data_IF_582564526370
#
_entry.id   IF_582564526370
#
_cell.length_a   1.000
_cell.length_b   1.000
_cell.length_c   1.000
_cell.angle_alpha   90.00
_cell.angle_beta   90.00
_cell.angle_gamma   90.00
#
_symmetry.space_group_name_H-M   'P 1'
#
loop_
_entity.id
_entity.type
_entity.pdbx_description
1 polymer ?
#
# COMPACT_ATOMS: atom_id res chain seq x y z
N UNK A 1 15.74 3.13 6.21
CA UNK A 1 15.70 2.36 7.33
C UNK A 1 16.41 1.55 7.67
N UNK A 2 17.55 0.14 7.11
CA UNK A 2 18.59 -0.54 8.15
C UNK A 2 19.41 0.04 8.35
N UNK A 3 19.96 1.09 8.11
CA UNK A 3 21.19 2.26 8.41
C UNK A 3 20.83 2.78 9.13
N UNK A 4 19.62 2.82 9.83
CA UNK A 4 19.04 3.58 10.99
C UNK A 4 18.50 2.30 11.91
N UNK A 5 19.26 1.14 11.89
CA UNK A 5 18.94 0.06 12.67
C UNK A 5 17.51 -0.60 12.46
N UNK A 6 16.27 -0.01 11.68
CA UNK A 6 15.26 -0.88 11.25
C UNK A 6 15.64 -1.58 10.66
N UNK A 7 15.00 -3.09 10.94
CA UNK A 7 14.76 -4.33 10.26
C UNK A 7 13.76 -3.96 9.31
N UNK A 8 14.14 -4.41 8.13
CA UNK A 8 14.11 -4.43 6.48
C UNK A 8 13.71 -5.92 5.97
N UNK A 9 12.27 -6.36 6.07
CA UNK A 9 12.19 -7.31 5.02
C UNK A 9 11.10 -7.03 4.11
N UNK A 10 11.70 -7.82 2.70
CA UNK A 10 10.69 -7.56 1.31
C UNK A 10 10.54 -9.03 0.84
N UNK A 11 9.74 -8.72 -0.32
CA UNK A 11 9.00 -10.14 -1.24
C UNK A 11 8.59 -9.25 -2.22
N UNK A 12 8.94 -10.12 -3.23
CA UNK A 12 8.45 -9.85 -4.69
C UNK A 12 9.54 -10.23 -5.51
N UNK A 13 9.41 -8.84 -6.84
CA UNK A 13 10.31 -9.19 -8.03
C UNK A 13 11.79 -8.79 -7.47
N UNK A 14 12.80 -9.78 -8.32
CA UNK A 14 14.20 -9.55 -8.13
C UNK A 14 14.72 -8.69 -9.19
N UNK A 15 14.20 -7.25 -9.26
CA UNK A 15 14.78 -6.09 -9.59
C UNK A 15 15.33 -5.31 -8.51
N UNK A 16 14.24 -5.45 -7.19
CA UNK A 16 15.19 -4.64 -6.21
C UNK A 16 15.91 -5.42 -5.64
N UNK A 17 17.04 -6.67 -5.83
CA UNK A 17 17.80 -7.31 -5.48
C UNK A 17 19.46 -6.33 -5.93
N UNK A 18 18.99 -6.01 -7.29
CA UNK A 18 20.00 -4.97 -7.88
C UNK A 18 20.14 -3.94 -7.61
N UNK A 19 18.71 -3.46 -7.56
CA UNK A 19 18.56 -2.12 -7.01
C UNK A 19 18.88 -1.32 -5.86
N UNK A 20 18.98 -2.23 -4.71
CA UNK A 20 18.75 -1.76 -3.49
C UNK A 20 19.62 -2.64 -2.60
N UNK A 21 20.98 -2.97 -3.20
CA UNK A 21 21.89 -3.98 -2.73
C UNK A 21 22.10 -3.38 -1.04
N UNK A 22 21.64 -4.38 -0.14
CA UNK A 22 21.69 -4.74 1.39
C UNK A 22 20.99 -3.87 1.63
N UNK A 23 19.93 -3.56 1.50
CA UNK A 23 18.62 -2.78 1.99
C UNK A 23 17.84 -3.53 2.88
N UNK A 24 18.02 -5.27 2.96
CA UNK A 24 16.63 -6.28 3.61
C UNK A 24 17.92 -6.73 4.33
N UNK A 25 16.97 -7.09 5.37
CA UNK A 25 17.97 -8.06 6.76
C UNK A 25 17.08 -9.27 5.99
N UNK A 26 15.81 -9.20 5.29
CA UNK A 26 15.61 -10.93 4.61
C UNK A 26 14.81 -10.68 3.36
N UNK A 27 14.94 -11.46 2.53
CA UNK A 27 14.57 -10.70 1.38
C UNK A 27 14.21 -12.77 0.39
N UNK A 28 13.18 -12.46 -0.14
CA UNK A 28 12.66 -13.44 -1.21
C UNK A 28 12.22 -12.76 -2.71
N UNK A 29 12.49 -13.18 -3.21
CA UNK A 29 12.75 -12.34 -4.75
C UNK A 29 12.44 -13.38 -5.75
N UNK A 30 12.25 -12.80 -6.76
CA UNK A 30 11.30 -13.90 -8.29
C UNK A 30 11.66 -13.39 -9.03
N UNK A 31 11.80 -14.21 -10.31
CA UNK A 31 12.00 -13.62 -12.24
C UNK A 31 11.02 -12.72 -12.13
N UNK A 32 11.30 -11.47 -12.57
CA UNK A 32 10.15 -10.19 -13.20
C UNK A 32 9.77 -10.19 -14.73
N UNK A 33 10.59 -10.83 -15.22
CA UNK A 33 10.53 -10.06 -16.93
C UNK A 33 9.43 -10.86 -17.62
N UNK A 34 9.00 -12.25 -17.09
CA UNK A 34 8.04 -12.95 -18.09
C UNK A 34 6.49 -12.05 -17.62
N UNK A 35 6.62 -10.63 -18.31
CA UNK A 35 4.73 -10.06 -18.29
C UNK A 35 3.55 -11.21 -18.35
N UNK A 36 3.62 -12.85 -18.94
CA UNK A 36 2.22 -13.69 -19.25
C UNK A 36 2.51 -14.62 -17.74
N UNK A 37 3.28 -13.74 -16.76
CA UNK A 37 3.31 -14.89 -15.21
C UNK A 37 2.43 -13.68 -14.26
N UNK A 38 1.08 -13.80 -14.16
CA UNK A 38 0.57 -13.20 -13.32
C UNK A 38 0.59 -13.74 -11.54
N UNK A 39 1.18 -14.67 -11.88
CA UNK A 39 1.17 -15.30 -10.22
C UNK A 39 2.23 -15.79 -9.52
N UNK A 40 3.71 -15.82 -10.28
CA UNK A 40 4.56 -16.52 -9.27
C UNK A 40 5.48 -15.83 -8.66
N UNK A 41 5.64 -14.18 -9.04
CA UNK A 41 6.07 -12.85 -7.92
C UNK A 41 4.90 -12.90 -7.02
N UNK A 42 3.64 -12.93 -7.27
CA UNK A 42 2.56 -12.56 -5.75
C UNK A 42 2.41 -13.72 -4.88
N UNK A 43 2.41 -14.89 -5.78
CA UNK A 43 2.42 -16.18 -4.54
C UNK A 43 3.45 -16.05 -3.68
N UNK A 44 4.71 -15.63 -4.50
CA UNK A 44 5.73 -15.52 -3.21
C UNK A 44 5.89 -14.39 -2.83
N UNK A 45 5.23 -13.13 -3.01
CA UNK A 45 5.58 -12.08 -1.82
C UNK A 45 4.31 -12.37 -1.15
N UNK A 46 3.14 -12.90 -1.44
CA UNK A 46 1.87 -13.58 -0.13
C UNK A 46 2.74 -14.45 0.72
N UNK A 47 3.14 -15.53 0.14
CA UNK A 47 4.19 -16.28 1.32
C UNK A 47 4.87 -15.50 1.83
N UNK A 48 5.90 -14.72 1.69
CA UNK A 48 6.53 -14.15 2.64
C UNK A 48 6.09 -12.94 3.61
N UNK A 49 4.84 -12.22 3.21
CA UNK A 49 3.87 -11.52 4.24
C UNK A 49 3.40 -12.38 4.98
N UNK A 50 2.92 -13.36 4.93
CA UNK A 50 2.72 -14.30 5.83
C UNK A 50 3.34 -14.77 7.01
N UNK A 51 4.57 -15.28 6.37
CA UNK A 51 5.81 -15.40 7.49
C UNK A 51 5.76 -14.35 7.87
N UNK A 52 6.03 -13.28 7.53
CA UNK A 52 5.91 -11.84 8.16
C UNK A 52 5.19 -11.60 9.38
N UNK A 53 3.55 -11.41 9.20
CA UNK A 53 2.52 -11.60 9.92
C UNK A 53 2.55 -12.39 10.86
N UNK A 54 3.03 -14.18 10.88
CA UNK A 54 3.79 -14.79 11.46
C UNK A 54 4.76 -14.70 12.52
N UNK A 55 5.51 -13.32 12.70
CA UNK A 55 6.60 -13.25 13.17
C UNK A 55 6.48 -11.79 13.80
N UNK A 56 6.21 -11.51 14.61
CA UNK A 56 5.17 -10.08 15.28
C UNK A 56 6.91 -9.96 15.90
N UNK A 57 7.29 -8.65 15.89
CA UNK A 57 8.77 -8.54 16.95
C UNK A 57 10.16 -8.83 15.71
N UNK A 58 10.02 -9.65 14.98
CA UNK A 58 10.88 -9.37 14.29
C UNK A 58 11.23 -8.38 12.91
N UNK A 59 10.60 -8.15 12.43
CA UNK A 59 10.59 -6.78 11.34
C UNK A 59 10.31 -5.27 12.20
N UNK A 60 10.50 -4.35 11.08
CA UNK A 60 9.78 -3.13 11.62
C UNK A 60 9.22 -2.81 10.16
N UNK A 61 9.83 -2.83 9.51
CA UNK A 61 9.38 -2.90 8.21
C UNK A 61 9.32 -3.95 7.33
N UNK A 62 7.86 -4.39 6.90
CA UNK A 62 7.84 -5.15 5.97
C UNK A 62 7.11 -5.08 4.67
N UNK A 63 7.08 -5.45 3.23
CA UNK A 63 6.80 -5.19 1.78
C UNK A 63 7.07 -6.60 1.22
N UNK A 64 5.72 -6.23 0.74
CA UNK A 64 5.28 -7.39 -0.40
C UNK A 64 5.28 -6.61 -1.56
N UNK A 65 5.48 -6.89 -2.15
CA UNK A 65 5.61 -6.35 -3.50
C UNK A 65 5.29 -7.24 -4.85
N UNK A 66 3.90 -6.90 -5.77
CA UNK A 66 3.65 -7.53 -6.69
C UNK A 66 3.61 -7.07 -7.77
N UNK A 67 3.32 -8.12 -9.04
CA UNK A 67 3.78 -7.28 -10.59
C UNK A 67 2.03 -7.95 -10.93
N UNK A 68 1.94 -8.81 -10.56
CA UNK A 68 0.73 -9.66 -11.86
C UNK A 68 -1.02 -8.23 -11.81
N UNK A 69 -0.85 -7.62 -11.23
CA UNK A 69 -1.99 -6.54 -12.04
C UNK A 69 -0.90 -5.74 -13.20
N UNK A 70 0.00 -5.44 -13.06
CA UNK A 70 0.81 -5.16 -14.04
C UNK A 70 0.30 -5.59 -15.15
N UNK A 71 0.90 -6.79 -15.10
CA UNK A 71 1.32 -8.05 -15.87
C UNK A 71 -0.18 -8.34 -16.56
N UNK A 72 -0.69 -8.56 -16.18
CA UNK A 72 -2.48 -9.15 -16.64
C UNK A 72 -2.83 -7.67 -17.14
N UNK A 73 -2.27 -6.38 -17.35
CA UNK A 73 -2.69 -5.14 -18.25
C UNK A 73 -2.40 -5.35 -19.37
N UNK A 74 -0.65 -6.01 -19.63
CA UNK A 74 0.27 -5.93 -20.57
C UNK A 74 -0.55 -7.01 -21.21
N UNK A 75 -0.92 -8.29 -20.95
CA UNK A 75 -1.24 -9.55 -21.45
C UNK A 75 -2.39 -9.45 -22.05
N UNK A 76 -3.78 -9.66 -21.31
CA UNK A 76 -5.21 -9.05 -21.54
C UNK A 76 -5.39 -7.95 -21.87
N UNK A 77 -5.07 -6.56 -21.07
CA UNK A 77 -5.72 -5.25 -21.43
C UNK A 77 -6.68 -5.37 -19.91
N UNK A 78 -7.26 -4.25 -19.38
CA UNK A 78 -7.56 -4.01 -18.32
C UNK A 78 -9.40 -4.60 -18.32
N UNK A 79 -9.87 -4.34 -19.23
CA UNK A 79 -11.30 -4.52 -19.24
C UNK A 79 -11.35 -6.43 -19.59
N UNK A 80 -10.65 -7.59 -18.91
CA UNK A 80 -10.65 -8.63 -19.24
C UNK A 80 -10.83 -9.09 -17.99
N UNK A 81 -11.62 -10.62 -18.24
CA UNK A 81 -11.63 -11.14 -16.84
C UNK A 81 -10.29 -11.93 -16.07
N UNK A 82 -9.61 -11.85 -16.36
CA UNK A 82 -8.12 -12.07 -15.99
C UNK A 82 -7.93 -10.83 -14.69
N UNK A 83 -8.04 -9.69 -15.58
CA UNK A 83 -7.45 -8.15 -14.71
C UNK A 83 -8.57 -8.47 -13.06
N UNK A 84 -9.90 -8.95 -13.60
CA UNK A 84 -10.79 -8.70 -12.60
C UNK A 84 -10.72 -9.60 -11.37
N UNK A 85 -10.05 -11.11 -11.79
CA UNK A 85 -9.91 -12.42 -11.26
C UNK A 85 -8.40 -11.97 -10.19
N UNK A 86 -7.88 -11.04 -10.76
CA UNK A 86 -6.51 -10.68 -10.20
C UNK A 86 -6.51 -9.11 -9.10
N UNK A 87 -7.50 -8.49 -9.54
CA UNK A 87 -8.08 -7.52 -8.34
C UNK A 87 -8.63 -8.29 -7.26
N UNK A 88 -9.81 -9.23 -7.41
CA UNK A 88 -10.02 -9.49 -6.60
C UNK A 88 -9.35 -10.49 -5.53
N UNK A 89 -8.77 -11.42 -6.30
CA UNK A 89 -7.72 -12.20 -5.71
C UNK A 89 -6.71 -11.25 -4.84
N UNK A 90 -6.26 -9.77 -5.13
CA UNK A 90 -5.64 -8.69 -4.27
C UNK A 90 -6.30 -8.25 -3.08
N UNK A 91 -7.62 -8.18 -3.28
CA UNK A 91 -8.25 -7.61 -2.62
C UNK A 91 -8.90 -8.68 -1.05
N UNK A 92 -8.65 -9.95 -1.38
CA UNK A 92 -8.82 -11.15 -0.43
C UNK A 92 -7.64 -11.27 0.29
N UNK A 93 -6.20 -11.18 -0.23
CA UNK A 93 -5.00 -11.20 0.60
C UNK A 93 -4.77 -9.82 0.93
N UNK A 94 -5.45 -8.51 0.43
CA UNK A 94 -4.92 -7.18 1.81
C UNK A 94 -6.37 -7.59 2.97
N UNK A 95 -7.44 -8.29 2.91
CA UNK A 95 -8.61 -8.24 3.51
C UNK A 95 -7.96 -9.17 4.77
N UNK A 96 -6.95 -10.19 4.06
CA UNK A 96 -6.84 -11.65 5.22
C UNK A 96 -4.90 -10.69 6.15
N UNK A 97 -4.29 -10.10 5.31
CA UNK A 97 -3.61 -9.33 5.83
C UNK A 97 -4.26 -8.47 7.13
N UNK A 98 -4.92 -7.59 6.96
CA UNK A 98 -5.63 -7.10 7.67
C UNK A 98 -6.29 -7.40 8.86
N UNK A 99 -6.74 -8.66 8.30
CA UNK A 99 -7.77 -9.61 9.59
C UNK A 99 -6.69 -9.89 10.64
N UNK A 100 -5.39 -10.33 9.79
CA UNK A 100 -4.32 -10.46 10.96
C UNK A 100 -3.36 -9.54 11.76
N UNK A 101 -3.41 -8.57 11.31
CA UNK A 101 -3.43 -7.12 12.02
C UNK A 101 -4.25 -6.54 13.08
N UNK A 102 -5.64 -7.09 13.22
CA UNK A 102 -6.69 -6.59 13.88
C UNK A 102 -6.53 -7.68 14.71
N UNK A 103 -5.82 -9.10 15.10
CA UNK A 103 -5.62 -9.99 15.97
C UNK A 103 -4.47 -9.08 17.44
N UNK A 104 -3.89 -7.81 17.17
CA UNK A 104 -3.38 -7.19 18.20
C UNK A 104 -2.05 -7.88 18.27
N UNK A 105 -1.33 -8.68 17.99
CA UNK A 105 -0.19 -9.46 17.67
C UNK A 105 1.30 -8.58 17.46
N UNK A 106 0.67 -7.74 16.64
CA UNK A 106 1.61 -6.94 16.01
C UNK A 106 2.19 -5.52 17.20
N UNK A 107 1.19 -5.24 18.27
CA UNK A 107 1.53 -4.15 18.76
C UNK A 107 0.97 -2.59 17.83
N UNK A 108 1.16 -1.72 18.13
CA UNK A 108 0.44 -0.58 17.07
C UNK A 108 1.58 -0.47 15.66
N UNK A 109 0.57 -1.36 14.64
CA UNK A 109 0.67 -1.21 13.06
C UNK A 109 0.22 -0.32 12.37
N UNK A 110 0.70 0.01 11.21
CA UNK A 110 0.40 1.02 10.12
C UNK A 110 0.41 -0.16 8.85
N UNK A 111 -1.02 -0.28 7.87
CA UNK A 111 -0.96 -0.86 7.07
C UNK A 111 -1.13 -0.08 5.78
N UNK A 112 0.23 -0.32 4.88
CA UNK A 112 -0.30 0.78 3.45
C UNK A 112 0.03 -0.52 2.23
N UNK A 113 -1.45 -0.21 1.37
CA UNK A 113 -1.40 -0.50 0.05
C UNK A 113 -1.56 0.41 -0.58
N UNK A 114 -0.68 0.59 -1.66
CA UNK A 114 -0.41 1.71 -2.74
C UNK A 114 0.18 0.83 -4.14
N UNK A 115 0.09 1.76 -4.85
CA UNK A 115 0.03 1.42 -6.52
C UNK A 115 1.61 2.01 -7.01
N UNK A 116 1.97 1.86 -7.54
CA UNK A 116 3.55 3.10 -7.88
C UNK A 116 2.65 3.54 -9.29
N UNK A 117 1.75 2.91 -10.45
CA UNK A 117 1.31 3.35 -11.32
C UNK A 117 -0.32 2.95 -11.08
N UNK A 118 -0.76 4.00 -12.02
CA UNK A 118 -1.99 3.36 -13.01
C UNK A 118 -1.38 2.72 -14.12
N UNK A 119 -2.48 2.79 -15.36
CA UNK A 119 -2.47 2.00 -16.38
C UNK A 119 -3.75 2.92 -17.62
N UNK A 120 -3.62 2.79 -19.24
CA UNK A 120 -4.02 3.07 -20.11
C UNK A 120 -5.13 1.60 -19.64
N UNK A 121 -6.88 1.95 -20.83
CA UNK A 121 -7.21 0.32 -20.56
C UNK A 121 -6.52 -0.78 -21.94
N UNK A 122 -5.54 -0.33 -22.60
CA UNK A 122 -4.35 -0.91 -23.27
C UNK A 122 -3.83 -1.77 -22.21
N UNK A 123 -2.96 -1.77 -21.19
CA UNK A 123 -2.04 -2.02 -20.02
C UNK A 123 -0.92 -0.88 -20.01
N UNK A 124 -0.95 -0.05 -20.79
CA UNK A 124 0.18 1.05 -21.17
C UNK A 124 0.33 1.71 -20.17
N UNK A 125 1.40 2.22 -19.65
CA UNK A 125 2.11 2.96 -18.34
C UNK A 125 3.20 3.96 -18.24
N UNK A 126 3.48 3.88 -19.45
CA UNK A 126 4.60 4.79 -19.72
C UNK A 126 4.75 6.46 -19.84
N UNK A 127 3.56 7.04 -20.23
CA UNK A 127 2.97 8.31 -20.71
C UNK A 127 2.86 9.20 -18.94
N UNK A 128 2.09 10.33 -19.68
CA UNK A 128 2.12 11.11 -18.68
C UNK A 128 0.19 11.54 -18.03
N UNK A 129 -0.74 10.48 -18.48
CA UNK A 129 -1.50 10.72 -18.43
C UNK A 129 -2.34 10.23 -16.92
N UNK A 130 -3.63 11.01 -16.59
CA UNK A 130 -3.95 10.80 -15.41
C UNK A 130 -4.43 9.37 -14.84
N UNK A 131 -4.91 8.18 -16.34
CA UNK A 131 -4.67 6.99 -16.05
C UNK A 131 -3.61 6.29 -15.88
N UNK A 132 -2.53 6.60 -16.28
CA UNK A 132 -1.18 6.18 -16.23
C UNK A 132 -0.30 6.85 -15.07
N UNK A 133 -0.63 8.01 -13.99
CA UNK A 133 -0.35 8.64 -12.90
C UNK A 133 -0.90 8.35 -11.85
N UNK A 134 -2.10 8.59 -12.02
CA UNK A 134 -2.67 8.24 -10.19
C UNK A 134 -3.41 6.82 -10.46
N UNK A 135 -3.20 6.57 -9.07
CA UNK A 135 -2.88 5.21 -8.26
C UNK A 135 -3.64 5.48 -7.15
N UNK A 136 -3.96 4.32 -6.33
CA UNK A 136 -4.91 3.91 -5.22
C UNK A 136 -3.19 3.99 -4.11
N UNK A 137 -3.84 4.34 -3.10
CA UNK A 137 -3.68 4.41 -1.92
C UNK A 137 -4.17 4.35 -0.57
N UNK A 138 -4.68 3.44 0.06
CA UNK A 138 -5.03 3.14 1.33
C UNK A 138 -4.33 2.72 2.82
N UNK A 139 -4.54 3.33 3.58
CA UNK A 139 -3.75 2.94 5.28
C UNK A 139 -4.72 3.06 6.02
N UNK A 140 -3.92 2.15 7.07
CA UNK A 140 -5.15 1.87 8.17
C UNK A 140 -4.04 1.55 9.14
N UNK A 141 -4.63 1.78 10.82
CA UNK A 141 -3.79 1.56 12.06
C UNK A 141 -4.28 0.84 12.62
N UNK A 142 -3.88 -0.30 13.03
CA UNK A 142 -4.27 -1.35 14.09
C UNK A 142 -3.67 -1.34 15.17
N UNK A 143 -4.02 -1.83 16.06
CA UNK A 143 -3.14 -2.08 17.52
C UNK A 143 -3.03 -0.87 18.73
N UNK A 144 -4.61 0.53 18.43
CA UNK A 144 -3.83 1.67 19.27
C UNK A 144 -4.95 1.26 20.59
N UNK A 145 -4.26 1.11 21.35
CA UNK A 145 -4.25 0.61 22.95
C UNK A 145 -5.24 1.89 23.53
N UNK A 146 -5.89 2.75 23.72
CA UNK A 146 -6.86 3.61 24.32
C UNK A 146 -7.62 4.76 24.07
N UNK A 147 -7.94 4.21 22.69
CA UNK A 147 -9.22 5.42 22.38
C UNK A 147 -10.15 4.12 22.57
N UNK A 148 -11.27 4.43 23.26
CA UNK A 148 -12.51 4.36 23.34
C UNK A 148 -13.23 4.08 21.95
N UNK A 149 -13.59 3.29 21.52
CA UNK A 149 -14.59 2.67 20.15
C UNK A 149 -15.22 4.03 19.32
N UNK A 150 -14.60 5.26 19.39
CA UNK A 150 -15.34 6.45 18.54
C UNK A 150 -15.50 5.34 17.41
N UNK A 151 -16.43 5.18 16.76
CA UNK A 151 -16.92 4.97 16.05
C UNK A 151 -16.25 5.23 14.52
N UNK A 152 -15.12 4.20 14.86
CA UNK A 152 -13.97 4.55 13.71
C UNK A 152 -13.24 3.07 13.03
N UNK A 153 -14.20 1.98 13.15
CA UNK A 153 -14.13 0.93 12.16
C UNK A 153 -15.23 1.04 11.10
N UNK A 154 -14.28 1.49 10.31
CA UNK A 154 -15.27 1.32 8.69
C UNK A 154 -15.16 0.18 8.43
N UNK A 155 -15.74 -0.52 8.50
CA UNK A 155 -16.02 -2.36 8.43
C UNK A 155 -15.35 -2.38 7.64
N UNK A 156 -14.56 -4.01 7.72
CA UNK A 156 -14.16 -5.37 7.50
C UNK A 156 -15.55 -5.62 7.09
N UNK A 157 -16.83 -5.12 6.31
CA UNK A 157 -17.68 -6.24 5.90
C UNK A 157 -17.76 -5.55 4.15
N UNK A 158 -17.12 -5.44 3.52
CA UNK A 158 -17.75 -5.04 2.23
C UNK A 158 -17.94 -3.37 2.04
N UNK A 159 -17.07 -2.58 1.95
CA UNK A 159 -16.84 -1.51 1.50
C UNK A 159 -15.62 -0.60 2.14
N UNK A 160 -14.54 -0.53 0.68
CA UNK A 160 -12.90 0.35 1.22
C UNK A 160 -13.24 1.67 1.83
N UNK A 161 -12.36 1.78 2.38
CA UNK A 161 -12.37 2.80 3.68
C UNK A 161 -12.11 4.32 2.62
N UNK A 162 -12.91 4.80 2.24
CA UNK A 162 -13.04 5.79 1.66
C UNK A 162 -13.41 6.80 3.10
N UNK A 163 -12.81 7.82 3.51
CA UNK A 163 -12.86 8.77 4.56
C UNK A 163 -13.90 9.20 3.83
N UNK A 164 -15.20 9.83 4.19
CA UNK A 164 -16.05 10.44 3.56
C UNK A 164 -15.48 12.27 3.58
N UNK A 165 -15.61 12.32 3.01
CA UNK A 165 -15.17 13.73 2.11
C UNK A 165 -16.02 14.30 3.17
N UNK A 166 -15.76 15.37 4.03
CA UNK A 166 -15.93 16.38 4.78
C UNK A 166 -15.49 17.42 4.11
N UNK A 167 -16.68 17.58 2.94
CA UNK A 167 -15.97 19.48 2.39
C UNK A 167 -17.57 18.97 1.14
N UNK A 168 -18.10 20.49 0.99
CA UNK A 168 -19.02 20.29 -0.15
C UNK A 168 -18.04 21.13 -0.94
N UNK A 169 -17.47 19.20 -2.00
CA UNK A 169 -16.95 19.20 -3.14
C UNK A 169 -18.30 19.05 -4.43
N UNK A 170 -18.43 19.16 -5.33
CA UNK A 170 -19.76 19.09 -6.07
C UNK A 170 -19.25 17.26 -6.69
N UNK A 171 -19.60 15.84 -5.90
CA UNK A 171 -19.55 14.46 -5.89
C UNK A 171 -20.65 14.68 -7.45
N UNK A 172 -19.88 13.64 -8.34
CA UNK A 172 -20.65 13.60 -9.89
C UNK A 172 -20.42 12.19 -9.42
N UNK A 173 -22.09 11.70 -8.99
CA UNK A 173 -22.44 10.85 -9.04
C UNK A 173 -22.52 9.71 -9.73
N UNK A 174 -21.71 9.12 -10.14
CA UNK A 174 -21.12 8.02 -11.19
C UNK A 174 -21.88 6.62 -10.91
N UNK A 175 -22.46 5.54 -10.49
CA UNK A 175 -22.89 4.56 -9.96
C UNK A 175 -22.65 4.34 -8.32
N UNK A 176 -22.54 3.33 -7.71
CA UNK A 176 -22.43 2.69 -6.65
C UNK A 176 -20.72 3.62 -5.46
N UNK A 177 -20.21 4.58 -6.58
CA UNK A 177 -18.96 4.84 -5.96
C UNK A 177 -19.26 6.58 -5.81
N UNK A 178 -19.19 6.90 -4.51
CA UNK A 178 -19.30 8.17 -3.98
C UNK A 178 -18.26 8.75 -4.72
N UNK A 179 -17.90 9.00 -5.83
CA UNK A 179 -16.15 9.99 -6.35
C UNK A 179 -16.23 11.13 -5.39
N UNK A 180 -16.17 11.04 -4.09
CA UNK A 180 -16.12 12.48 -3.12
C UNK A 180 -14.61 12.64 -2.72
N UNK A 181 -14.30 14.01 -3.24
CA UNK A 181 -13.17 14.29 -2.38
C UNK A 181 -11.79 13.68 -1.61
N UNK A 182 -11.21 12.22 -2.02
CA UNK A 182 -10.30 11.66 -1.16
C UNK A 182 -9.36 12.66 -1.44
N UNK A 183 -8.67 12.73 0.29
CA UNK A 183 -6.90 13.42 -0.11
C UNK A 183 -6.21 13.00 -1.30
N UNK A 184 -5.27 13.54 -2.00
CA UNK A 184 -4.61 12.89 -3.17
C UNK A 184 -3.28 13.85 -2.52
N UNK A 185 -2.23 12.15 -2.36
CA UNK A 185 -1.04 12.25 -2.09
C UNK A 185 -0.15 12.09 -3.05
N UNK A 186 0.61 13.41 -3.48
CA UNK A 186 2.13 12.79 -4.75
C UNK A 186 2.78 11.91 -4.08
N UNK A 187 2.99 11.08 -4.73
CA UNK A 187 3.94 9.68 -4.34
C UNK A 187 5.58 10.05 -4.19
N UNK A 188 6.17 11.58 -4.34
CA UNK A 188 7.24 12.07 -3.68
C UNK A 188 7.14 12.42 -2.51
N UNK A 189 5.64 12.53 -1.93
CA UNK A 189 5.48 12.66 -0.35
C UNK A 189 5.66 11.46 0.32
N UNK A 190 5.90 9.97 -0.40
CA UNK A 190 5.90 8.91 0.60
C UNK A 190 7.52 8.75 1.36
N UNK A 191 8.28 9.14 0.68
CA UNK A 191 10.02 8.68 1.15
C UNK A 191 9.76 9.74 2.30
N UNK A 192 9.71 10.93 2.33
CA UNK A 192 9.43 11.92 3.48
C UNK A 192 8.59 11.51 5.31
N UNK A 193 7.21 11.25 4.19
CA UNK A 193 6.32 11.18 5.14
C UNK A 193 6.69 9.78 6.54
N UNK A 194 6.72 8.40 5.14
CA UNK A 194 7.07 7.51 6.18
C UNK A 194 8.62 7.23 6.78
N UNK A 195 9.74 8.50 6.37
CA UNK A 195 10.48 8.76 7.11
C UNK A 195 10.83 8.63 9.00
N UNK A 196 9.93 10.21 8.56
CA UNK A 196 9.00 10.49 9.88
C UNK A 196 8.45 9.81 10.86
N UNK A 197 7.37 8.82 10.38
CA UNK A 197 6.67 7.97 11.29
C UNK A 197 7.18 6.60 11.95
N UNK A 198 8.35 6.38 11.13
CA UNK A 198 9.79 5.47 11.49
C UNK A 198 10.97 5.75 12.15
N UNK A 199 10.85 7.56 12.44
CA UNK A 199 11.58 8.02 13.32
C UNK A 199 12.90 7.71 12.73
N UNK A 200 13.27 7.81 11.20
CA UNK A 200 14.35 8.20 11.03
C UNK A 200 14.66 9.17 10.00
N UNK A 201 15.75 9.54 9.90
CA UNK A 201 16.34 10.83 8.72
C UNK A 201 15.24 10.86 7.34
N UNK A 202 15.00 11.70 6.84
CA UNK A 202 13.97 12.15 5.48
C UNK A 202 15.75 12.02 4.60
N UNK A 203 15.45 11.20 3.54
CA UNK A 203 16.77 10.79 2.52
C UNK A 203 16.92 12.60 2.21
N UNK A 204 18.24 12.69 2.10
CA UNK A 204 19.07 13.83 1.23
C UNK A 204 18.36 14.12 0.30
N UNK A 205 18.04 13.43 -0.65
CA UNK A 205 17.76 13.05 -1.99
C UNK A 205 16.03 13.10 -2.51
N UNK A 206 15.10 13.24 -1.22
CA UNK A 206 14.20 13.35 -1.25
C UNK A 206 13.58 15.00 -1.87
N UNK A 207 12.61 15.07 -2.75
CA UNK A 207 12.20 16.51 -2.72
C UNK A 207 10.51 16.28 -2.13
N UNK A 208 10.10 15.33 -1.13
CA UNK A 208 9.13 14.93 -1.02
C UNK A 208 8.89 15.87 0.12
N UNK A 209 7.29 16.48 0.36
CA UNK A 209 6.91 16.97 1.80
C UNK A 209 6.12 16.20 2.54
N UNK A 210 5.65 16.82 4.01
CA UNK A 210 4.99 15.37 4.48
C UNK A 210 3.69 15.54 4.52
N UNK A 211 2.86 14.45 3.69
CA UNK A 211 1.65 14.28 3.85
C UNK A 211 1.02 14.35 5.51
N UNK A 212 0.30 15.59 5.28
CA UNK A 212 -0.50 15.52 6.71
C UNK A 212 -1.83 15.02 6.80
N UNK A 213 -2.03 14.04 6.01
CA UNK A 213 -3.25 13.30 6.11
C UNK A 213 -3.16 11.97 6.32
N UNK A 214 -1.73 11.43 6.02
CA UNK A 214 -0.64 10.16 6.13
C UNK A 214 -0.25 10.30 7.67
N UNK A 215 0.07 11.34 7.85
CA UNK A 215 0.41 11.94 9.02
C UNK A 215 -0.39 11.66 10.30
N UNK A 216 -1.43 12.32 10.02
CA UNK A 216 -2.44 12.49 10.86
C UNK A 216 -3.59 11.41 11.24
N UNK A 217 -3.07 9.74 10.35
CA UNK A 217 -3.30 9.06 10.66
C UNK A 217 -2.59 7.93 12.03
N UNK A 218 -1.49 8.03 11.75
CA UNK A 218 -0.37 7.42 12.49
C UNK A 218 -0.44 8.62 13.59
N UNK A 219 -0.81 9.37 13.95
CA UNK A 219 -0.64 10.29 14.78
C UNK A 219 -2.16 11.49 15.27
N UNK A 220 -2.85 11.11 15.64
CA UNK A 220 -3.97 11.78 15.68
C UNK A 220 -4.41 12.70 16.64
N UNK A 221 -3.31 12.63 17.73
CA UNK A 221 -3.40 13.89 18.16
C UNK A 221 -2.41 14.94 17.66
N UNK A 222 -2.05 14.70 16.62
CA UNK A 222 -1.46 16.23 15.43
C UNK A 222 -2.75 16.68 14.83
N UNK A 223 -3.89 15.92 14.72
CA UNK A 223 -5.20 16.60 13.56
C UNK A 223 -5.24 18.23 13.45
N UNK A 224 -5.46 18.83 12.66
CA UNK A 224 -5.55 20.09 12.70
C UNK A 224 -7.12 20.46 12.78
N UNK A 225 -7.31 20.82 13.65
CA UNK A 225 -8.98 21.19 14.07
C UNK A 225 -9.11 20.79 15.29
N UNK A 226 -8.80 19.66 16.23
CA UNK A 226 -8.94 19.52 17.15
C UNK A 226 -7.94 20.35 18.75
#
# INVERSE_FOLDING_TARGET
>A
MRANGRRVWAFGDDTWDGLLPNAFDRASFYPSFDVKDLDTVDRGAVAGMEEALAAPGQWDVAVAHFLGVDHCGHTYAVDHASMHAKLRWTDEVVEAAAAKLAQGQHGRALLIVMGDHGQTMTGDHGGQTPEETNSVLVAAVFGDEGQEEEEGVVALDGKLLTRAARGDCGARTSGNWTDGCLPIMPQLDFAATLALMMGVPVPFSSLGAVSADLWALAHPADRPGV
#
